data_IF_294153022930
#
_entry.id   IF_294153022930
#
_cell.length_a   1.000
_cell.length_b   1.000
_cell.length_c   1.000
_cell.angle_alpha   90.00
_cell.angle_beta   90.00
_cell.angle_gamma   90.00
#
_symmetry.space_group_name_H-M   'P 1'
#
loop_
_entity.id
_entity.type
_entity.pdbx_description
1 polymer ?
#
# COMPACT_ATOMS: atom_id res chain seq x y z
N UNK A 1 1.05 -4.58 -15.74
CA UNK A 1 1.79 -3.80 -15.96
C UNK A 1 1.20 -2.24 -15.00
N UNK A 2 1.88 -1.74 -14.47
CA UNK A 2 2.00 -0.47 -14.04
C UNK A 2 2.18 0.38 -15.04
N UNK A 3 1.76 1.12 -15.51
CA UNK A 3 2.84 2.10 -16.37
C UNK A 3 3.22 2.95 -16.38
N UNK A 4 4.86 3.17 -16.56
CA UNK A 4 5.62 3.99 -16.43
C UNK A 4 5.05 5.57 -16.41
N UNK A 5 5.29 6.30 -15.34
CA UNK A 5 4.17 7.58 -15.17
C UNK A 5 4.88 8.81 -16.08
N UNK A 6 3.95 8.92 -16.90
CA UNK A 6 4.49 10.19 -17.85
C UNK A 6 5.70 11.23 -17.27
N UNK A 7 6.28 11.62 -18.30
CA UNK A 7 7.27 13.09 -17.67
C UNK A 7 6.36 13.99 -16.98
N UNK A 8 5.29 14.63 -17.90
CA UNK A 8 3.75 15.52 -17.40
C UNK A 8 4.04 15.35 -16.03
N UNK A 9 3.36 13.75 -15.56
CA UNK A 9 3.13 13.39 -14.40
C UNK A 9 4.19 13.45 -12.94
N UNK A 10 5.20 13.62 -13.22
CA UNK A 10 6.34 13.32 -12.42
C UNK A 10 6.33 14.98 -12.12
N UNK A 11 6.25 16.01 -13.15
CA UNK A 11 6.71 17.15 -12.93
C UNK A 11 5.57 17.54 -12.68
N UNK A 12 3.99 17.21 -12.50
CA UNK A 12 2.96 17.83 -11.79
C UNK A 12 3.32 17.74 -10.19
N UNK A 13 3.35 15.98 -9.98
CA UNK A 13 3.82 15.65 -8.42
C UNK A 13 4.67 16.39 -8.07
N UNK A 14 5.98 16.39 -8.95
CA UNK A 14 7.56 17.08 -7.47
C UNK A 14 6.45 18.75 -7.65
N UNK A 15 5.77 19.21 -8.03
CA UNK A 15 5.53 20.77 -8.24
C UNK A 15 4.39 20.77 -7.33
N UNK A 16 3.08 19.67 -6.77
CA UNK A 16 2.28 19.83 -6.20
C UNK A 16 3.23 19.20 -4.62
N UNK A 17 4.36 18.41 -4.82
CA UNK A 17 5.28 18.12 -2.95
C UNK A 17 5.75 18.92 -2.64
N UNK A 18 6.31 20.15 -3.72
CA UNK A 18 6.92 21.58 -3.44
C UNK A 18 5.68 22.79 -2.79
N UNK A 19 4.43 22.76 -3.28
CA UNK A 19 3.66 23.55 -2.71
C UNK A 19 3.28 23.08 -1.73
N UNK A 20 2.97 21.94 -1.35
CA UNK A 20 2.67 21.15 0.20
C UNK A 20 3.46 21.05 1.15
N UNK A 21 4.76 21.37 0.49
CA UNK A 21 5.92 21.25 2.21
C UNK A 21 5.94 22.99 2.19
N UNK A 22 5.87 23.79 0.97
CA UNK A 22 5.80 25.38 1.57
C UNK A 22 4.53 25.74 2.26
N UNK A 23 3.83 25.16 1.95
CA UNK A 23 2.49 25.27 3.17
C UNK A 23 2.25 24.83 3.95
N UNK A 24 2.82 23.57 4.35
CA UNK A 24 3.24 23.31 5.50
C UNK A 24 4.38 23.57 6.62
N UNK A 25 5.19 24.62 6.18
CA UNK A 25 6.40 25.08 6.33
C UNK A 25 5.85 26.48 7.12
N UNK A 26 5.19 27.04 5.98
CA UNK A 26 4.15 28.47 6.63
C UNK A 26 3.45 28.12 7.45
N UNK A 27 2.75 27.18 7.81
CA UNK A 27 1.89 26.68 9.20
C UNK A 27 2.96 26.46 10.54
N UNK A 28 3.85 26.01 10.37
CA UNK A 28 5.18 25.79 11.23
C UNK A 28 5.42 27.07 11.65
N UNK A 29 5.83 27.98 11.20
CA UNK A 29 6.29 29.67 11.75
C UNK A 29 5.02 30.10 12.18
N UNK A 30 3.43 29.98 11.38
CA UNK A 30 2.64 30.59 12.10
C UNK A 30 2.56 30.08 13.52
N UNK A 31 2.52 28.64 13.42
CA UNK A 31 2.37 28.37 15.08
C UNK A 31 3.68 27.94 15.95
N UNK A 32 4.74 28.96 15.48
CA UNK A 32 5.95 29.32 16.52
C UNK A 32 5.85 30.59 16.61
N UNK A 33 4.80 31.19 16.08
CA UNK A 33 4.69 32.92 15.79
C UNK A 33 6.13 33.67 15.35
N UNK A 34 6.70 33.15 14.50
CA UNK A 34 7.91 33.78 13.80
C UNK A 34 7.42 34.19 12.51
N UNK A 35 8.06 34.89 12.33
CA UNK A 35 7.46 36.02 11.03
C UNK A 35 7.47 35.16 9.30
N UNK A 36 6.94 34.20 9.41
CA UNK A 36 7.39 33.96 7.95
C UNK A 36 7.61 35.12 6.88
N UNK A 37 8.32 35.02 6.04
CA UNK A 37 8.69 36.39 4.90
C UNK A 37 7.40 35.95 4.01
N UNK A 38 6.91 37.07 3.64
CA UNK A 38 5.79 37.09 2.85
C UNK A 38 6.51 37.45 1.47
N UNK A 39 6.69 36.41 0.16
CA UNK A 39 6.54 36.63 -0.76
C UNK A 39 6.45 37.85 -1.56
N UNK A 40 6.19 38.96 -1.80
CA UNK A 40 6.12 40.00 -2.68
C UNK A 40 6.37 40.41 -4.08
N UNK A 41 5.60 39.36 -4.85
CA UNK A 41 6.16 39.09 -6.28
C UNK A 41 6.01 40.73 -6.43
N UNK A 42 5.51 41.84 -5.96
CA UNK A 42 5.81 42.93 -6.54
C UNK A 42 6.90 43.66 -7.02
N UNK A 43 8.10 43.68 -5.98
CA UNK A 43 9.66 44.25 -5.65
C UNK A 43 10.53 43.05 -6.34
N UNK A 44 10.81 41.52 -7.05
CA UNK A 44 11.00 41.09 -6.88
C UNK A 44 12.54 41.09 -7.65
N UNK A 45 13.19 42.51 -7.91
CA UNK A 45 14.74 42.65 -8.17
C UNK A 45 14.92 41.39 -8.11
N UNK A 46 15.30 40.67 -8.49
CA UNK A 46 16.34 39.32 -8.81
C UNK A 46 17.66 38.98 -7.77
N UNK A 47 18.22 40.16 -6.91
CA UNK A 47 18.55 40.15 -5.56
C UNK A 47 18.00 40.48 -4.93
N UNK A 48 16.51 40.40 -4.10
CA UNK A 48 15.60 40.20 -3.32
C UNK A 48 15.28 39.21 -2.63
N UNK A 49 15.42 38.18 -3.79
CA UNK A 49 14.61 36.35 -4.09
C UNK A 49 15.97 35.59 -2.89
N UNK A 50 17.20 36.42 -2.36
CA UNK A 50 18.15 35.48 -1.98
C UNK A 50 18.81 36.39 -0.64
N UNK A 51 17.36 36.81 0.19
CA UNK A 51 17.91 37.34 1.43
C UNK A 51 18.21 36.14 2.42
N UNK A 52 18.83 36.69 3.16
CA UNK A 52 19.28 35.35 4.27
C UNK A 52 18.15 35.01 5.12
N UNK A 53 17.11 35.67 5.25
CA UNK A 53 16.11 35.32 5.68
C UNK A 53 15.18 34.02 5.20
N UNK A 54 15.06 33.95 3.18
CA UNK A 54 14.59 33.16 3.12
C UNK A 54 15.86 31.53 2.75
N UNK A 55 17.12 32.22 2.89
CA UNK A 55 18.16 31.25 2.91
C UNK A 55 17.32 30.29 4.16
N UNK A 56 17.16 30.70 5.10
CA UNK A 56 17.10 30.20 6.64
C UNK A 56 15.73 29.30 6.35
N UNK A 57 14.77 29.79 5.73
CA UNK A 57 13.61 28.92 5.31
C UNK A 57 13.51 28.25 4.09
N UNK A 58 14.44 28.04 2.99
CA UNK A 58 14.75 27.11 2.21
C UNK A 58 15.41 26.31 3.22
N UNK A 59 16.47 26.29 3.46
CA UNK A 59 16.90 25.28 4.55
C UNK A 59 16.33 24.46 5.48
N UNK A 60 15.39 24.75 5.95
CA UNK A 60 14.46 24.11 6.74
C UNK A 60 13.21 23.12 6.02
N UNK A 61 12.58 24.10 4.92
CA UNK A 61 11.80 23.16 4.27
C UNK A 61 12.55 22.03 3.63
N UNK A 62 13.81 21.97 3.64
CA UNK A 62 14.36 20.21 2.80
C UNK A 62 14.21 19.11 3.90
N UNK A 63 14.52 19.16 5.02
CA UNK A 63 14.11 18.15 5.93
C UNK A 63 12.72 18.15 6.26
N UNK A 64 12.25 19.17 6.26
CA UNK A 64 10.41 18.80 5.98
C UNK A 64 9.95 18.10 5.30
N UNK A 65 10.36 18.73 3.51
CA UNK A 65 10.17 17.69 2.39
C UNK A 65 10.15 15.98 2.02
N UNK A 66 11.27 16.23 2.81
CA UNK A 66 11.66 14.37 2.96
C UNK A 66 11.19 13.94 4.39
N UNK A 67 10.76 14.08 5.04
CA UNK A 67 9.89 13.62 6.12
C UNK A 67 8.15 13.62 5.67
N UNK A 68 7.66 14.70 5.26
CA UNK A 68 5.91 14.39 4.11
C UNK A 68 6.28 13.54 3.33
N UNK A 69 7.77 13.46 1.97
CA UNK A 69 7.71 12.40 1.44
C UNK A 69 7.60 10.72 2.07
N UNK A 70 8.41 11.14 3.49
CA UNK A 70 7.95 9.21 4.20
C UNK A 70 6.97 8.94 4.37
N UNK A 71 6.01 10.28 5.08
CA UNK A 71 5.06 10.20 5.87
C UNK A 71 3.90 9.71 4.52
N UNK A 72 3.96 10.34 3.00
CA UNK A 72 3.17 10.02 2.34
C UNK A 72 3.28 9.19 1.40
N UNK A 73 4.35 8.67 1.66
CA UNK A 73 5.01 7.11 1.48
C UNK A 73 3.85 5.90 1.65
N UNK A 74 4.11 6.17 3.35
CA UNK A 74 3.41 5.45 4.34
C UNK A 74 1.97 5.41 4.57
N UNK A 75 1.81 6.95 4.02
CA UNK A 75 0.16 6.80 4.04
C UNK A 75 -0.48 6.17 3.19
N UNK A 76 0.03 6.34 1.43
CA UNK A 76 -0.33 5.73 0.63
C UNK A 76 0.12 4.10 0.45
N UNK A 77 1.04 3.69 0.78
CA UNK A 77 0.68 1.87 1.04
C UNK A 77 0.22 1.56 2.19
N UNK A 78 -0.38 2.04 3.43
CA UNK A 78 -1.35 1.81 4.19
C UNK A 78 -2.90 2.20 3.87
N UNK A 79 -2.98 2.41 2.73
CA UNK A 79 -4.54 2.78 1.93
C UNK A 79 -5.59 4.19 2.72
N UNK A 80 -4.75 4.66 3.70
CA UNK A 80 -5.19 5.60 4.58
C UNK A 80 -5.98 6.33 4.15
N UNK A 81 -5.87 6.89 3.38
CA UNK A 81 -6.65 7.78 2.60
C UNK A 81 -8.18 7.43 1.91
N UNK A 82 -7.70 5.94 1.16
CA UNK A 82 -9.06 5.15 1.14
C UNK A 82 -9.88 4.71 1.89
N UNK A 83 -9.02 4.99 3.71
CA UNK A 83 -10.63 4.18 4.39
C UNK A 83 -10.63 5.45 5.31
N UNK A 84 -10.57 6.98 4.84
CA UNK A 84 -10.79 8.01 5.07
C UNK A 84 -12.53 8.44 4.29
N UNK A 85 -11.67 8.33 2.69
CA UNK A 85 -12.75 8.36 1.93
C UNK A 85 -14.11 7.83 2.06
N UNK A 86 -14.00 6.01 2.31
CA UNK A 86 -14.36 5.10 2.69
C UNK A 86 -15.39 5.55 4.09
N UNK A 87 -14.99 5.97 4.75
CA UNK A 87 -15.72 6.63 6.02
C UNK A 87 -16.84 7.36 5.89
N UNK A 88 -16.22 8.63 5.70
CA UNK A 88 -16.90 9.45 4.75
C UNK A 88 -18.31 9.61 4.10
N UNK A 89 -18.32 8.09 3.22
CA UNK A 89 -19.35 7.45 2.63
C UNK A 89 -19.11 8.08 0.92
N UNK A 90 -17.97 9.05 0.72
CA UNK A 90 -17.11 9.45 -0.59
C UNK A 90 -17.22 8.43 -1.70
N UNK A 91 -16.51 6.94 -1.42
CA UNK A 91 -16.36 5.74 -2.13
C UNK A 91 -16.53 5.16 -1.45
N UNK A 92 -17.20 3.99 -2.34
CA UNK A 92 -17.69 2.35 -1.81
C UNK A 92 -16.44 1.28 -3.02
N UNK A 93 -15.79 2.49 -3.77
CA UNK A 93 -15.16 1.15 -4.04
C UNK A 93 -13.50 1.03 -3.30
N UNK A 94 -13.35 -0.13 -3.19
CA UNK A 94 -12.06 -0.01 -2.74
C UNK A 94 -11.35 0.21 -4.43
N UNK A 95 -10.03 1.13 -4.66
CA UNK A 95 -10.02 1.10 -6.13
C UNK A 95 -8.99 -0.24 -6.86
N UNK A 96 -9.47 -0.68 -7.56
CA UNK A 96 -8.99 -2.00 -7.88
C UNK A 96 -8.96 -3.32 -7.31
N UNK A 97 -9.33 -3.32 -5.99
CA UNK A 97 -9.10 -4.00 -4.88
C UNK A 97 -10.33 -5.07 -5.40
N UNK A 98 -9.66 -6.24 -6.04
CA UNK A 98 -10.42 -7.57 -5.90
C UNK A 98 -11.07 -8.56 -4.78
N UNK A 99 -11.66 -9.26 -5.03
CA UNK A 99 -12.32 -10.15 -3.45
C UNK A 99 -11.07 -10.86 -3.12
N UNK A 100 -10.19 -11.24 -3.76
CA UNK A 100 -8.88 -12.01 -3.26
C UNK A 100 -8.23 -10.59 -2.76
N UNK A 101 -8.00 -9.76 -2.83
CA UNK A 101 -6.84 -8.77 -2.48
C UNK A 101 -7.33 -8.30 -1.25
N UNK A 102 -9.19 -8.28 -1.12
CA UNK A 102 -9.80 -7.99 -0.09
C UNK A 102 -9.87 -8.91 1.05
N UNK A 103 -9.65 -10.40 0.59
CA UNK A 103 -9.81 -11.43 1.46
C UNK A 103 -8.26 -11.70 2.24
N UNK A 104 -6.73 -11.78 1.44
CA UNK A 104 -5.59 -11.66 1.49
C UNK A 104 -5.14 -10.68 2.33
N UNK A 105 -5.63 -9.68 2.50
CA UNK A 105 -5.10 -8.05 3.15
C UNK A 105 -6.18 -8.46 4.74
N UNK A 106 -7.18 -9.11 4.91
CA UNK A 106 -7.42 -9.60 5.82
C UNK A 106 -6.52 -9.51 7.09
N UNK A 107 -6.86 -8.94 8.66
CA UNK A 107 -5.95 -9.42 9.26
C UNK A 107 -6.71 -10.52 10.44
N UNK A 108 -7.42 -11.40 9.25
CA UNK A 108 -8.31 -12.47 9.69
C UNK A 108 -7.62 -13.84 9.92
N UNK A 109 -6.98 -14.32 11.15
CA UNK A 109 -6.39 -15.63 11.33
C UNK A 109 -7.01 -16.88 10.61
N UNK A 110 -7.97 -16.99 10.12
CA UNK A 110 -8.74 -17.88 9.37
C UNK A 110 -8.69 -17.80 7.70
N UNK A 111 -8.09 -16.91 7.72
CA UNK A 111 -7.47 -16.59 5.91
C UNK A 111 -5.92 -17.05 5.76
N UNK A 112 -5.41 -17.25 7.10
CA UNK A 112 -3.77 -16.82 7.01
C UNK A 112 -3.51 -19.15 6.74
N UNK A 113 -4.32 -19.77 7.26
CA UNK A 113 -4.42 -21.12 6.45
C UNK A 113 -5.55 -21.53 5.61
N UNK A 114 -4.88 -22.05 4.60
CA UNK A 114 -6.04 -22.60 3.55
C UNK A 114 -5.72 -23.47 2.94
N UNK A 115 -6.50 -24.19 2.10
CA UNK A 115 -6.75 -25.52 1.20
C UNK A 115 -6.85 -24.47 -0.17
N UNK A 116 -5.34 -25.58 -0.77
CA UNK A 116 -5.77 -24.80 -2.42
C UNK A 116 -6.30 -26.02 -3.18
N UNK A 117 -7.39 -26.02 -3.77
CA UNK A 117 -7.30 -27.33 -4.85
C UNK A 117 -7.08 -26.91 -6.07
N UNK A 118 -6.55 -27.47 -6.77
CA UNK A 118 -6.42 -27.11 -8.20
C UNK A 118 -6.43 -28.10 -9.34
N UNK A 119 -7.73 -27.65 -10.11
CA UNK A 119 -8.66 -28.87 -10.62
C UNK A 119 -7.77 -30.07 -11.89
N UNK A 120 -6.86 -28.85 -12.69
CA UNK A 120 -6.06 -29.79 -13.44
C UNK A 120 -5.39 -30.50 -13.22
N UNK A 121 -4.27 -30.32 -12.38
CA UNK A 121 -3.54 -30.87 -11.39
C UNK A 121 -3.76 -32.17 -10.63
N UNK A 122 -5.37 -32.04 -10.21
CA UNK A 122 -5.83 -32.65 -8.67
C UNK A 122 -5.32 -32.97 -8.21
N UNK A 123 -4.54 -31.96 -7.31
CA UNK A 123 -3.45 -31.73 -6.10
C UNK A 123 -4.38 -30.78 -5.50
N UNK A 124 -4.48 -31.03 -4.27
CA UNK A 124 -4.74 -30.25 -2.99
C UNK A 124 -3.21 -29.97 -2.19
N UNK A 125 -2.98 -28.80 -2.42
CA UNK A 125 -2.59 -28.00 -1.16
C UNK A 125 -2.53 -27.45 -0.11
N UNK A 126 -2.49 -27.98 0.86
CA UNK A 126 -3.20 -27.23 2.58
C UNK A 126 -1.67 -26.94 3.26
N UNK A 127 -1.96 -25.59 3.98
CA UNK A 127 -1.28 -25.33 4.61
C UNK A 127 -1.11 -23.42 4.87
N UNK A 128 -0.21 -23.09 5.53
CA UNK A 128 -0.02 -21.31 5.57
C UNK A 128 0.43 -20.68 4.72
N UNK A 129 -0.53 -19.34 4.63
CA UNK A 129 -0.17 -18.45 3.78
C UNK A 129 1.01 -17.68 3.97
N UNK A 130 2.52 -17.75 2.92
CA UNK A 130 3.28 -16.93 3.28
C UNK A 130 3.28 -15.29 2.34
N UNK A 131 2.73 -15.25 1.38
CA UNK A 131 2.29 -14.18 0.29
C UNK A 131 1.68 -14.53 -1.02
N UNK A 132 0.83 -13.47 -0.89
CA UNK A 132 0.18 -13.34 -2.49
C UNK A 132 0.13 -12.56 -3.49
N UNK A 133 -0.53 -12.60 -4.60
CA UNK A 133 0.23 -11.70 -5.29
C UNK A 133 -0.95 -10.27 -5.90
N UNK A 134 -0.91 -9.08 -5.70
CA UNK A 134 -1.45 -8.15 -5.68
C UNK A 134 -1.99 -7.66 -6.76
N UNK A 135 -2.10 -8.39 -7.86
CA UNK A 135 -2.02 -8.00 -9.36
C UNK A 135 -3.57 -8.97 -10.19
N UNK A 136 -4.60 -8.19 -10.27
CA UNK A 136 -5.54 -9.38 -11.20
C UNK A 136 -5.52 -9.46 -12.53
N UNK A 137 -4.41 -10.62 -12.87
CA UNK A 137 -4.25 -11.04 -14.19
C UNK A 137 -3.74 -12.49 -13.57
N UNK A 138 -3.09 -12.79 -12.55
CA UNK A 138 -2.59 -14.39 -12.34
C UNK A 138 -2.70 -14.15 -10.81
N UNK A 139 -3.30 -15.47 -10.37
CA UNK A 139 -3.30 -15.65 -8.69
C UNK A 139 -2.32 -16.46 -8.63
N UNK A 140 -1.17 -15.42 -7.60
CA UNK A 140 0.19 -16.36 -7.48
C UNK A 140 -0.30 -16.73 -5.53
N UNK A 141 0.24 -17.32 -5.18
CA UNK A 141 -0.07 -17.76 -3.65
C UNK A 141 1.63 -18.18 -3.44
N UNK A 142 2.23 -18.18 -2.40
CA UNK A 142 3.00 -19.00 -2.08
C UNK A 142 3.01 -19.39 -0.39
N UNK A 143 2.86 -20.84 -0.44
CA UNK A 143 2.69 -21.53 1.29
C UNK A 143 4.15 -22.16 1.45
N UNK A 144 4.36 -21.38 2.61
CA UNK A 144 5.20 -22.31 3.57
C UNK A 144 4.58 -23.91 4.36
N UNK A 145 5.52 -24.35 4.83
CA UNK A 145 5.48 -25.90 5.55
C UNK A 145 4.21 -26.76 4.54
N UNK A 146 4.37 -26.88 3.29
CA UNK A 146 3.02 -27.17 2.97
C UNK A 146 3.14 -28.74 2.57
N UNK A 147 1.68 -29.33 3.35
CA UNK A 147 1.00 -30.97 2.48
C UNK A 147 0.50 -30.66 1.53
N UNK A 148 1.31 -31.68 0.62
CA UNK A 148 0.32 -31.54 -0.66
C UNK A 148 0.04 -32.89 -0.79
N UNK A 149 -1.52 -33.36 -1.25
CA UNK A 149 -2.13 -34.47 -1.71
C UNK A 149 -2.02 -34.40 -2.90
N UNK A 150 -1.68 -35.58 -3.98
CA UNK A 150 -1.91 -35.95 -5.04
C UNK A 150 -2.42 -37.44 -4.95
N UNK A 151 -3.50 -37.75 -5.44
CA UNK A 151 -4.15 -39.30 -5.23
C UNK A 151 -4.06 -39.28 -3.59
N UNK A 152 -3.54 -40.59 -3.72
CA UNK A 152 -3.21 -41.19 -2.19
C UNK A 152 -1.88 -40.94 -1.59
N UNK A 153 -0.98 -40.11 -2.38
CA UNK A 153 0.24 -39.79 -1.37
C UNK A 153 0.05 -38.32 -0.82
N UNK A 154 0.93 -38.49 -0.06
CA UNK A 154 1.16 -37.16 0.37
C UNK A 154 2.60 -36.54 0.35
N UNK A 155 3.10 -35.52 0.01
CA UNK A 155 4.37 -35.09 0.06
C UNK A 155 4.47 -33.58 0.71
N UNK A 156 5.75 -33.46 1.62
CA UNK A 156 5.96 -32.12 1.91
C UNK A 156 7.07 -31.35 1.51
N UNK A 157 6.37 -30.05 1.51
CA UNK A 157 7.54 -29.16 1.04
C UNK A 157 7.56 -27.57 1.84
N UNK A 158 8.77 -27.02 2.01
CA UNK A 158 8.68 -26.41 3.09
C UNK A 158 8.45 -25.15 2.47
N UNK A 159 8.12 -24.41 0.61
CA UNK A 159 7.68 -23.75 0.13
C UNK A 159 7.47 -23.99 -1.05
N UNK A 160 5.97 -23.55 -1.17
CA UNK A 160 5.23 -23.96 -2.75
C UNK A 160 4.97 -22.50 -3.33
N UNK A 161 5.08 -22.63 -4.65
CA UNK A 161 4.76 -21.58 -5.56
C UNK A 161 3.66 -21.85 -6.74
N UNK A 162 2.59 -21.65 -6.37
CA UNK A 162 1.49 -21.60 -7.26
C UNK A 162 0.91 -20.75 -7.97
N UNK A 163 0.54 -20.88 -9.28
CA UNK A 163 0.26 -19.32 -9.77
C UNK A 163 -1.04 -19.88 -10.70
N UNK A 164 -2.12 -19.42 -10.89
CA UNK A 164 -3.32 -20.04 -11.58
C UNK A 164 -3.57 -19.20 -12.24
N UNK A 165 -4.95 -19.54 -13.50
CA UNK A 165 -5.83 -18.54 -13.78
C UNK A 165 -6.96 -18.66 -12.54
N UNK A 166 -7.05 -17.20 -12.06
CA UNK A 166 -8.41 -17.42 -11.05
C UNK A 166 -9.38 -18.51 -10.93
N UNK A 167 -9.52 -18.63 -12.37
CA UNK A 167 -10.94 -20.10 -12.63
C UNK A 167 -10.29 -21.20 -12.29
N UNK A 168 -9.10 -21.71 -12.21
CA UNK A 168 -8.73 -23.35 -12.21
C UNK A 168 -8.30 -23.60 -10.68
N UNK A 169 -8.36 -22.82 -9.13
CA UNK A 169 -8.31 -22.78 -8.26
C UNK A 169 -9.59 -22.33 -7.35
N UNK A 170 -9.82 -23.19 -6.90
CA UNK A 170 -10.58 -23.42 -5.62
C UNK A 170 -9.65 -23.43 -4.08
N UNK A 171 -10.19 -22.46 -3.25
CA UNK A 171 -9.62 -21.60 -2.00
C UNK A 171 -10.62 -22.08 -0.75
N UNK A 172 -10.17 -23.13 0.03
CA UNK A 172 -10.99 -23.09 1.06
C UNK A 172 -10.12 -22.64 2.59
N UNK A 173 -10.66 -21.90 3.63
CA UNK A 173 -10.57 -21.69 4.45
C UNK A 173 -10.87 -21.91 5.60
N UNK A 174 -9.91 -23.64 6.06
CA UNK A 174 -10.72 -24.33 6.80
C UNK A 174 -10.44 -24.32 8.42
N UNK A 175 -9.92 -22.99 8.74
CA UNK A 175 -9.37 -22.80 10.16
C UNK A 175 -10.93 -22.54 11.05
N UNK A 176 -10.87 -23.02 11.69
CA UNK A 176 -12.37 -22.94 12.93
C UNK A 176 -11.39 -22.86 14.02
N UNK A 177 -12.04 -21.47 14.96
CA UNK A 177 -11.63 -20.99 16.21
C UNK A 177 -11.88 -22.24 16.99
N UNK A 178 -11.36 -22.93 17.97
CA UNK A 178 -11.60 -23.95 18.46
C UNK A 178 -12.30 -24.02 20.31
N UNK A 179 -12.70 -22.30 20.24
CA UNK A 179 -13.15 -22.40 21.22
C UNK A 179 -15.00 -22.68 21.07
N UNK A 180 -15.48 -23.03 19.73
CA UNK A 180 -17.15 -23.00 19.40
C UNK A 180 -17.67 -24.83 19.44
N UNK A 181 -17.09 -25.71 20.52
CA UNK A 181 -17.20 -27.13 20.06
C UNK A 181 -17.58 -27.86 21.79
N UNK A 182 -17.63 -27.45 22.87
CA UNK A 182 -17.49 -27.46 24.31
C UNK A 182 -18.77 -26.55 24.77
N UNK A 183 -19.91 -26.65 24.63
CA UNK A 183 -21.03 -26.26 24.87
C UNK A 183 -22.11 -27.03 24.87
#
# INVERSE_FOLDING_TARGET
MKEKPSQTELIVRALMHGLTTYAFDYLIYKSTNDNFSELKLENADGTAILTDVFIDEILWSIPIAFVLAVLWIYSANRKWLTRMLQMIGATKRYGGEDVWDFIFNSSRVAVEYVRVRDWEKNVVYAEWVNTFSETGQLRQLVLRDVAMYYEDNMFEAPLIYIARDPKDMHIEFPYKNRSMHDG
#
